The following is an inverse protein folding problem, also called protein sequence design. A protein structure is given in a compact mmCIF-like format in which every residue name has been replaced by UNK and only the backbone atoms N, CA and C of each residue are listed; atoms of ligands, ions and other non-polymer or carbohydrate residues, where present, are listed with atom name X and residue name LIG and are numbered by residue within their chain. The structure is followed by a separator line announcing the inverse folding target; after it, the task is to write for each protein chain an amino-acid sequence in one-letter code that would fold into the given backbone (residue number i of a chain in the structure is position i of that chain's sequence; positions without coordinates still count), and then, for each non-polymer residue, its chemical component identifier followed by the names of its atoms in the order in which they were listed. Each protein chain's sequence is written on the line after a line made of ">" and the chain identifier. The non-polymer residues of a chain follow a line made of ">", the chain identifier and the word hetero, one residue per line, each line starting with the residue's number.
data_IF_530262940799
#
_entry.id   IF_530262940799
#
_cell.length_a   1.000
_cell.length_b   1.000
_cell.length_c   1.000
_cell.angle_alpha   90.00
_cell.angle_beta   90.00
_cell.angle_gamma   90.00
#
_symmetry.space_group_name_H-M   'P 1'
#
loop_
_entity.id
_entity.type
_entity.pdbx_description
1 polymer ?
#
# COMPACT_ATOMS: atom_id res chain seq x y z
N UNK A 1 -8.03 18.45 -19.67
CA UNK A 1 -6.94 17.73 -19.03
C UNK A 1 -5.79 19.24 -17.81
N UNK A 2 -5.65 18.62 -16.56
CA UNK A 2 -4.60 19.02 -15.99
C UNK A 2 -2.98 18.72 -16.44
N UNK A 3 -2.12 20.20 -16.90
CA UNK A 3 -0.81 20.25 -17.07
C UNK A 3 -0.28 19.80 -16.05
N UNK A 4 0.50 18.64 -16.27
CA UNK A 4 1.50 18.21 -15.32
C UNK A 4 2.31 19.57 -15.27
N UNK A 5 2.79 19.62 -13.71
CA UNK A 5 3.08 21.06 -13.00
C UNK A 5 4.39 20.15 -11.73
N UNK A 6 5.67 20.42 -11.68
CA UNK A 6 6.39 20.68 -10.56
C UNK A 6 6.08 21.56 -9.67
N UNK A 7 5.34 22.76 -9.62
CA UNK A 7 4.90 23.47 -8.42
C UNK A 7 3.39 22.83 -8.42
N UNK A 8 3.70 23.15 -6.66
CA UNK A 8 2.10 22.36 -6.18
C UNK A 8 1.07 23.94 -5.69
N UNK A 9 -0.05 23.86 -6.24
CA UNK A 9 -1.09 24.58 -5.83
C UNK A 9 -1.53 25.28 -4.69
N UNK A 10 -1.92 26.34 -3.92
CA UNK A 10 -2.56 26.61 -2.95
C UNK A 10 -3.26 25.66 -1.96
N UNK A 11 -4.17 24.46 -2.32
CA UNK A 11 -4.87 23.53 -1.76
C UNK A 11 -4.18 22.48 -1.81
N UNK A 12 -3.14 22.16 -2.43
CA UNK A 12 -2.04 21.09 -1.99
C UNK A 12 -0.87 21.39 -1.12
N UNK A 13 -0.59 22.66 -0.99
CA UNK A 13 0.33 22.96 0.58
C UNK A 13 -0.61 23.11 1.33
N UNK A 14 -1.82 23.61 0.97
CA UNK A 14 -2.77 23.38 2.35
C UNK A 14 -2.75 21.92 3.19
N UNK A 15 -3.10 20.89 2.30
CA UNK A 15 -3.19 19.87 1.98
C UNK A 15 -1.49 18.98 2.49
N UNK A 16 -0.84 19.27 2.15
CA UNK A 16 0.71 18.96 2.70
C UNK A 16 1.21 19.66 4.25
N UNK A 17 0.58 20.90 4.55
CA UNK A 17 1.00 21.29 5.61
C UNK A 17 0.24 20.72 6.74
N UNK A 18 -1.50 20.63 6.70
CA UNK A 18 -2.22 19.90 7.66
C UNK A 18 -1.40 18.72 7.41
N UNK A 19 -1.72 17.83 6.54
CA UNK A 19 -0.99 16.20 6.99
C UNK A 19 0.04 16.21 7.83
N UNK A 20 1.49 17.01 7.11
CA UNK A 20 2.54 17.20 7.94
C UNK A 20 2.47 17.48 9.75
N UNK A 21 1.27 18.82 9.91
CA UNK A 21 1.12 19.07 11.20
C UNK A 21 0.77 17.65 12.22
N UNK A 22 -0.08 17.25 11.43
CA UNK A 22 -0.82 15.91 11.92
C UNK A 22 0.56 14.61 11.85
N UNK A 23 0.98 14.71 10.79
CA UNK A 23 2.01 13.47 11.26
C UNK A 23 3.31 13.96 12.07
N UNK A 24 3.49 14.96 12.80
CA UNK A 24 4.66 15.82 13.37
C UNK A 24 4.45 15.68 14.72
N UNK A 25 2.96 16.11 15.14
CA UNK A 25 2.61 16.16 16.21
C UNK A 25 1.69 15.26 16.84
N UNK A 26 1.67 13.87 16.23
CA UNK A 26 0.53 12.60 16.46
C UNK A 26 1.36 11.45 16.23
N UNK A 27 1.81 11.37 15.11
CA UNK A 27 2.16 10.15 14.50
C UNK A 27 3.81 9.98 15.08
N UNK A 28 4.44 11.07 14.80
CA UNK A 28 6.02 10.73 15.16
C UNK A 28 6.44 10.33 16.55
N UNK A 29 5.56 11.20 17.16
CA UNK A 29 5.95 11.47 19.22
C UNK A 29 5.54 9.65 19.54
N UNK A 30 4.12 9.42 19.33
CA UNK A 30 4.09 8.12 19.19
C UNK A 30 4.68 7.02 18.55
N UNK A 31 5.44 6.63 17.19
CA UNK A 31 6.19 6.08 17.09
C UNK A 31 6.66 4.59 17.45
N UNK A 32 8.05 5.45 18.37
CA UNK A 32 8.58 4.06 19.13
C UNK A 32 7.80 3.44 19.88
N UNK A 33 6.69 3.81 20.83
CA UNK A 33 5.61 2.92 21.26
C UNK A 33 5.28 2.27 20.63
N UNK A 34 4.25 1.98 19.55
CA UNK A 34 3.47 1.57 19.19
C UNK A 34 4.47 0.50 18.26
N UNK A 35 5.61 0.67 18.10
CA UNK A 35 6.63 -0.01 17.30
C UNK A 35 7.11 -1.31 18.10
N UNK A 36 7.20 -0.89 19.67
CA UNK A 36 7.60 -2.14 20.51
C UNK A 36 6.81 -2.79 21.06
N UNK A 37 5.73 -1.99 21.22
CA UNK A 37 4.01 -2.99 21.77
C UNK A 37 3.59 -3.79 20.26
N UNK A 38 4.13 -3.87 19.25
CA UNK A 38 3.86 -4.64 18.18
C UNK A 38 2.23 -4.55 17.69
N UNK A 39 1.32 -3.85 18.23
CA UNK A 39 -0.04 -3.38 18.16
C UNK A 39 -0.56 -2.84 17.01
N UNK A 40 -1.87 -2.98 17.23
CA UNK A 40 -2.85 -2.10 16.44
C UNK A 40 -2.68 -0.65 17.15
N UNK A 41 -2.79 0.50 16.50
CA UNK A 41 -2.64 1.48 17.12
C UNK A 41 -3.88 2.47 17.38
N UNK A 42 -4.92 1.79 17.65
CA UNK A 42 -6.17 2.32 17.81
C UNK A 42 -6.61 3.67 18.55
N UNK A 43 -5.51 4.53 19.26
CA UNK A 43 -5.93 5.95 19.45
C UNK A 43 -5.66 6.93 18.65
N UNK A 44 -4.71 6.51 17.87
CA UNK A 44 -3.91 7.11 16.52
C UNK A 44 -4.98 6.76 15.22
N UNK A 45 -5.18 5.72 15.18
CA UNK A 45 -6.61 5.94 14.15
C UNK A 45 -7.74 6.74 14.38
N UNK A 46 -8.68 6.34 15.30
CA UNK A 46 -8.89 6.71 16.07
C UNK A 46 -8.99 8.76 15.97
N UNK A 47 -7.63 9.67 16.78
CA UNK A 47 -7.42 10.69 16.16
C UNK A 47 -7.68 10.82 14.80
N UNK A 48 -6.88 10.15 13.90
CA UNK A 48 -6.83 10.56 12.59
C UNK A 48 -8.85 10.51 11.62
N UNK A 49 -9.54 9.94 12.67
CA UNK A 49 -10.46 9.80 11.94
C UNK A 49 -11.39 10.93 12.59
N UNK A 50 -11.15 11.60 13.56
CA UNK A 50 -11.69 12.78 13.90
C UNK A 50 -11.21 13.88 13.96
N UNK A 51 -10.02 14.16 13.19
CA UNK A 51 -9.27 14.70 12.13
C UNK A 51 -9.46 15.09 10.80
N UNK A 52 -10.75 13.71 10.74
CA UNK A 52 -11.08 14.09 9.26
C UNK A 52 -9.98 13.09 8.12
N UNK A 53 -9.28 12.60 8.50
CA UNK A 53 -7.83 11.80 7.47
C UNK A 53 -8.38 10.47 7.29
N UNK A 54 -9.01 9.89 8.44
CA UNK A 54 -9.53 8.78 8.15
C UNK A 54 -10.60 8.64 7.84
N UNK A 55 -11.51 8.89 6.61
CA UNK A 55 -12.84 8.86 6.30
C UNK A 55 -12.86 8.94 4.71
N UNK A 56 -14.54 8.28 4.50
CA UNK A 56 -14.58 8.24 3.15
C UNK A 56 -14.63 9.64 2.60
N UNK A 57 -14.78 10.22 2.74
CA UNK A 57 -14.89 11.91 2.01
C UNK A 57 -13.09 12.44 1.56
N UNK A 58 -12.27 12.07 2.99
CA UNK A 58 -10.73 12.66 2.49
C UNK A 58 -10.31 11.37 1.24
N UNK A 59 -10.75 10.26 1.37
CA UNK A 59 -10.12 9.62 0.38
C UNK A 59 -10.60 9.78 -0.71
N UNK A 60 -12.27 10.11 -0.98
CA UNK A 60 -12.49 10.63 -1.87
C UNK A 60 -12.27 11.83 -2.70
N UNK A 61 -12.00 12.57 -2.07
CA UNK A 61 -11.21 14.12 -2.06
C UNK A 61 -9.82 14.08 -3.18
N UNK A 62 -8.94 13.27 -2.21
CA UNK A 62 -7.36 12.70 -2.81
C UNK A 62 -8.13 12.52 -3.79
N UNK A 63 -8.64 11.59 -3.86
CA UNK A 63 -8.47 10.35 -5.29
C UNK A 63 -9.65 11.11 -6.31
N UNK A 64 -10.02 11.94 -6.54
CA UNK A 64 -10.81 13.24 -7.07
C UNK A 64 -9.95 14.06 -7.82
N UNK A 65 -9.09 14.73 -7.16
CA UNK A 65 -8.03 15.66 -7.23
C UNK A 65 -7.72 15.69 -8.62
N UNK A 66 -7.81 16.87 -9.61
CA UNK A 66 -7.82 16.79 -11.02
C UNK A 66 -6.08 16.58 -11.54
N UNK A 67 -5.12 16.86 -10.60
CA UNK A 67 -3.99 16.54 -11.13
C UNK A 67 -2.92 15.39 -10.58
N UNK A 68 -3.93 14.41 -9.81
CA UNK A 68 -3.67 13.23 -9.20
C UNK A 68 -2.56 13.15 -8.06
N UNK A 69 -2.58 14.17 -7.23
CA UNK A 69 -1.14 14.44 -6.72
C UNK A 69 -1.75 14.30 -5.33
N UNK A 70 -3.14 14.29 -4.65
CA UNK A 70 -3.48 15.31 -3.21
C UNK A 70 -2.83 13.66 -3.04
N UNK A 71 -3.05 12.15 -3.52
CA UNK A 71 -3.49 11.47 -2.38
C UNK A 71 -1.50 10.86 -2.47
N UNK A 72 -0.66 11.38 -3.29
CA UNK A 72 0.68 11.19 -3.17
C UNK A 72 1.32 11.71 -2.30
N UNK A 73 0.86 12.78 -2.12
CA UNK A 73 1.40 13.93 -1.27
C UNK A 73 0.79 13.54 0.44
N UNK A 74 -0.35 12.99 0.59
CA UNK A 74 -0.64 12.36 1.42
C UNK A 74 0.11 11.24 2.19
N UNK A 75 -0.08 10.43 1.24
CA UNK A 75 0.82 9.43 1.69
C UNK A 75 2.45 9.48 2.24
N UNK A 76 2.84 10.72 1.54
CA UNK A 76 4.47 10.90 1.36
C UNK A 76 4.15 11.71 3.18
N UNK A 77 3.55 12.52 3.25
CA UNK A 77 3.67 13.38 4.70
C UNK A 77 3.06 12.44 5.90
N UNK A 78 1.75 11.52 5.95
CA UNK A 78 1.80 10.60 6.87
C UNK A 78 2.97 9.68 7.38
N UNK A 79 3.39 9.45 5.91
CA UNK A 79 4.67 8.10 6.43
C UNK A 79 6.06 8.58 6.39
N UNK A 80 5.90 9.96 6.36
CA UNK A 80 7.24 10.74 6.80
C UNK A 80 6.99 10.81 8.79
N UNK A 81 6.07 10.64 9.45
CA UNK A 81 5.73 10.43 10.40
C UNK A 81 6.28 9.36 10.98
N UNK A 82 5.48 8.33 10.59
CA UNK A 82 6.08 6.60 11.08
C UNK A 82 5.19 6.05 10.12
N UNK A 83 5.79 4.66 9.30
CA UNK A 83 5.36 3.93 8.10
C UNK A 83 4.08 2.78 8.99
N UNK A 84 4.89 2.40 10.05
CA UNK A 84 3.75 1.06 10.53
C UNK A 84 2.64 1.80 11.32
N UNK A 85 2.46 3.70 11.89
CA UNK A 85 1.38 3.70 12.14
C UNK A 85 0.77 4.77 11.24
N UNK A 86 1.22 5.27 9.89
CA UNK A 86 1.05 5.80 8.69
C UNK A 86 -0.08 4.23 7.66
N UNK A 87 0.20 3.25 7.81
CA UNK A 87 0.20 2.17 7.06
C UNK A 87 -1.11 1.56 8.06
N UNK A 88 -1.25 1.81 9.37
CA UNK A 88 -2.62 1.23 9.99
C UNK A 88 -3.37 2.07 9.84
N UNK A 89 -3.38 3.58 9.37
CA UNK A 89 -4.38 4.64 9.50
C UNK A 89 -5.31 4.11 7.74
N UNK A 90 -3.68 4.05 7.06
CA UNK A 90 -4.35 4.08 5.31
C UNK A 90 -4.31 2.75 4.67
N UNK A 91 -3.94 1.42 5.54
CA UNK A 91 -4.09 0.44 5.15
C UNK A 91 -5.64 -0.57 4.13
N UNK A 92 -6.86 0.65 5.00
CA UNK A 92 -8.08 0.32 4.67
C UNK A 92 -8.32 0.86 2.86
N UNK A 93 -7.42 1.61 2.35
CA UNK A 93 -7.81 2.18 1.23
C UNK A 93 -7.41 0.96 0.49
N UNK A 94 -6.19 0.14 0.75
CA UNK A 94 -5.99 -1.07 -0.64
C UNK A 94 -7.20 -1.85 -0.42
N UNK A 95 -8.21 -2.31 0.24
CA UNK A 95 -9.18 -2.58 0.19
C UNK A 95 -10.71 -1.90 -1.05
N UNK A 96 -10.74 -0.42 -0.65
CA UNK A 96 -11.66 0.16 -1.10
C UNK A 96 -10.50 0.08 -2.90
N UNK A 97 -9.70 0.20 -3.04
CA UNK A 97 -8.94 0.19 -3.96
C UNK A 97 -9.49 -1.22 -5.06
N UNK A 98 -9.71 -2.14 -4.56
CA UNK A 98 -9.46 -3.32 -4.97
C UNK A 98 -11.36 -3.15 -5.39
N UNK A 99 -12.08 -3.20 -4.46
CA UNK A 99 -13.46 -2.94 -4.71
C UNK A 99 -13.98 -1.51 -6.17
N UNK A 100 -13.48 -0.84 -5.78
CA UNK A 100 -13.32 0.59 -6.93
C UNK A 100 -12.43 -0.35 -8.59
N UNK A 101 -11.55 -1.02 -8.23
CA UNK A 101 -11.03 -1.68 -9.64
C UNK A 101 -11.91 -2.64 -10.03
N UNK A 102 -12.78 -3.46 -9.21
CA UNK A 102 -13.24 -4.56 -10.13
C UNK A 102 -15.04 -4.64 -9.16
N UNK A 103 -15.54 -4.06 -8.45
CA UNK A 103 -17.04 -3.42 -8.25
C UNK A 103 -17.60 -2.78 -9.43
N UNK A 104 -19.33 -2.97 -8.83
CA UNK A 104 -20.22 -2.05 -9.46
C UNK A 104 -20.16 -0.69 -9.57
N UNK A 105 -20.93 -0.06 -9.86
CA UNK A 105 -21.00 1.63 -8.98
C UNK A 105 -21.59 1.50 -7.73
N UNK A 106 -22.93 0.21 -7.85
CA UNK A 106 -23.64 -0.20 -6.64
C UNK A 106 -22.80 -0.37 -5.69
N UNK A 107 -21.61 -1.42 -5.57
CA UNK A 107 -21.10 -2.01 -4.77
C UNK A 107 -19.73 -1.19 -4.32
N UNK A 108 -19.15 -0.35 -4.82
CA UNK A 108 -18.30 0.65 -4.53
C UNK A 108 -19.23 2.01 -3.98
N UNK A 109 -20.35 2.14 -3.72
CA UNK A 109 -21.12 3.01 -3.29
C UNK A 109 -21.60 2.70 -1.76
N UNK A 110 -22.03 1.45 -1.95
CA UNK A 110 -22.81 0.42 -0.90
C UNK A 110 -21.19 0.29 0.47
N UNK A 111 -20.33 -0.61 -0.08
CA UNK A 111 -19.02 -1.08 0.24
C UNK A 111 -17.76 -0.40 0.81
N UNK A 112 -17.64 0.38 -0.36
CA UNK A 112 -16.54 1.60 0.33
C UNK A 112 -16.82 2.60 1.72
N UNK A 113 -17.72 3.45 1.72
CA UNK A 113 -17.93 4.04 3.10
C UNK A 113 -18.03 2.71 3.91
N UNK A 114 -18.68 1.78 3.67
CA UNK A 114 -18.79 0.91 5.23
C UNK A 114 -17.48 0.67 5.56
N UNK A 115 -16.46 0.33 5.25
CA UNK A 115 -15.29 0.43 5.33
C UNK A 115 -14.56 1.12 6.16
N UNK A 116 -15.32 2.41 6.27
CA UNK A 116 -14.34 3.50 7.14
C UNK A 116 -15.39 3.90 8.72
N UNK A 117 -16.21 3.54 8.52
CA UNK A 117 -17.20 3.84 9.50
C UNK A 117 -16.92 4.75 9.69
N UNK A 118 -17.34 6.14 11.02
CA UNK A 118 -17.54 6.92 11.60
C UNK A 118 -16.11 6.79 12.58
N UNK A 119 -16.31 8.28 13.14
CA UNK A 119 -15.13 9.22 14.14
C UNK A 119 -15.43 7.85 15.77
N UNK A 120 -16.71 7.68 15.97
CA UNK A 120 -17.43 7.15 17.01
C UNK A 120 -17.24 5.79 16.82
N UNK A 121 -16.97 5.27 15.20
CA UNK A 121 -17.13 3.43 15.31
C UNK A 121 -16.13 3.37 14.10
N UNK A 122 -15.04 3.48 14.12
CA UNK A 122 -13.80 3.26 13.18
C UNK A 122 -14.21 1.77 12.80
N UNK A 123 -14.07 1.43 11.39
CA UNK A 123 -14.19 0.33 10.77
C UNK A 123 -12.70 0.19 10.31
N UNK A 124 -12.39 -1.26 10.16
CA UNK A 124 -11.26 -1.18 8.95
C UNK A 124 -11.69 -2.71 7.91
N UNK A 125 -11.27 -2.42 6.63
CA UNK A 125 -10.96 -3.02 5.61
C UNK A 125 -9.58 -3.66 5.22
N UNK A 126 -9.63 -5.07 5.29
CA UNK A 126 -8.63 -5.91 4.09
C UNK A 126 -8.81 -6.41 3.16
N UNK A 127 -7.40 -6.14 2.06
CA UNK A 127 -7.49 -6.63 0.88
C UNK A 127 -6.27 -8.18 1.61
N UNK A 128 -6.95 -9.60 1.11
CA UNK A 128 -6.88 -10.30 0.78
C UNK A 128 -5.83 -11.46 -0.29
N UNK A 129 -5.19 -11.42 -1.05
CA UNK A 129 -4.48 -11.78 -2.14
C UNK A 129 -3.67 -13.17 -2.14
N UNK A 130 -2.63 -12.69 -1.30
CA UNK A 130 -1.09 -13.95 -1.28
C UNK A 130 -1.74 -14.84 -0.11
N UNK A 131 -1.11 -16.54 -0.89
CA UNK A 131 -1.46 -16.95 0.38
C UNK A 131 -0.07 -17.64 0.39
N UNK A 132 0.33 -18.80 1.46
CA UNK A 132 1.71 -19.38 1.55
C UNK A 132 2.19 -20.08 0.75
N UNK A 133 1.99 -20.56 -0.28
CA UNK A 133 2.33 -21.06 -1.51
C UNK A 133 2.35 -19.92 -3.07
N UNK A 134 1.81 -18.96 -2.43
CA UNK A 134 1.17 -18.33 -3.81
C UNK A 134 1.68 -16.64 -3.09
N UNK A 135 2.79 -16.16 -3.24
CA UNK A 135 3.08 -14.76 -3.22
C UNK A 135 3.63 -13.69 -5.02
N UNK A 136 4.20 -13.92 -5.39
CA UNK A 136 5.03 -13.44 -6.71
C UNK A 136 4.19 -14.46 -7.76
N UNK A 137 4.05 -15.52 -7.62
CA UNK A 137 2.97 -16.52 -8.46
C UNK A 137 1.64 -16.48 -8.59
N UNK A 138 0.88 -15.70 -8.66
CA UNK A 138 -0.58 -14.88 -8.09
C UNK A 138 -1.28 -16.27 -8.90
N UNK A 139 -0.97 -16.41 -9.70
CA UNK A 139 -1.28 -18.38 -10.81
C UNK A 139 -1.84 -19.41 -9.98
N UNK A 140 -0.92 -19.57 -8.89
CA UNK A 140 -0.40 -20.93 -7.89
C UNK A 140 -1.51 -20.81 -6.92
N UNK A 141 -2.55 -19.96 -7.12
CA UNK A 141 -3.68 -19.53 -5.73
C UNK A 141 -4.84 -20.25 -5.21
N UNK A 142 -4.57 -21.24 -4.55
CA UNK A 142 -5.30 -22.43 -3.78
C UNK A 142 -6.65 -22.27 -3.25
N UNK A 143 -6.98 -20.89 -2.86
CA UNK A 143 -8.33 -20.41 -2.23
C UNK A 143 -9.19 -20.82 -3.32
N UNK A 144 -10.48 -21.28 -3.20
CA UNK A 144 -11.33 -21.53 -4.08
C UNK A 144 -12.47 -20.95 -3.74
N UNK A 145 -13.55 -20.71 -4.61
CA UNK A 145 -14.93 -20.08 -4.50
C UNK A 145 -15.63 -21.17 -5.37
N UNK A 146 -16.42 -21.65 -5.39
CA UNK A 146 -17.19 -22.42 -5.55
C UNK A 146 -18.84 -22.29 -5.59
N UNK A 147 -19.50 -22.38 -6.47
CA UNK A 147 -21.04 -21.71 -6.41
C UNK A 147 -21.84 -22.72 -6.50
N UNK A 148 -22.56 -22.78 -5.00
CA UNK A 148 -23.61 -23.92 -4.84
C UNK A 148 -24.88 -23.30 -5.42
N UNK A 149 -25.61 -24.07 -6.31
CA UNK A 149 -26.99 -23.80 -7.37
C UNK A 149 -27.85 -24.30 -6.64
N UNK A 150 -27.96 -24.91 -5.45
CA UNK A 150 -28.94 -25.26 -4.44
C UNK A 150 -29.10 -24.23 -3.77
N UNK A 151 -28.33 -23.20 -2.94
CA UNK A 151 -28.40 -22.13 -2.16
C UNK A 151 -28.38 -21.11 -2.90
N UNK A 152 -27.57 -20.71 -4.05
CA UNK A 152 -28.02 -19.50 -4.74
C UNK A 152 -26.08 -18.75 -3.99
N UNK A 153 -25.22 -19.49 -3.75
CA UNK A 153 -24.61 -18.48 -3.08
C UNK A 153 -22.58 -19.17 -3.49
N UNK A 154 -21.77 -18.53 -2.84
CA UNK A 154 -20.40 -18.83 -3.36
C UNK A 154 -20.00 -19.36 -1.96
N UNK A 155 -19.53 -20.24 -2.26
CA UNK A 155 -18.74 -21.24 -0.85
C UNK A 155 -17.13 -20.72 -0.81
N UNK A 156 -16.66 -19.82 0.27
CA UNK A 156 -15.17 -19.80 0.02
C UNK A 156 -14.32 -20.39 0.90
N UNK A 157 -13.44 -21.64 0.70
CA UNK A 157 -12.41 -22.24 1.32
C UNK A 157 -10.88 -21.67 0.84
N UNK A 158 -9.70 -21.82 2.42
CA UNK A 158 -8.57 -21.42 1.77
C UNK A 158 -7.97 -20.85 3.02
N UNK A 159 -6.85 -20.36 2.53
CA UNK A 159 -5.98 -19.29 3.85
C UNK A 159 -5.12 -18.25 2.48
N UNK A 160 -5.23 -17.46 3.18
CA UNK A 160 -4.42 -15.86 2.83
C UNK A 160 -3.36 -15.57 3.85
N UNK A 161 -2.72 -15.10 3.77
CA UNK A 161 -1.26 -14.60 4.21
C UNK A 161 -1.08 -13.65 4.08
N UNK A 162 0.02 -12.77 4.93
CA UNK A 162 0.03 -11.37 4.80
C UNK A 162 -0.60 -10.14 4.55
N UNK A 163 -2.07 -10.43 4.88
CA UNK A 163 -3.09 -9.44 4.94
C UNK A 163 -3.26 -8.22 6.30
N UNK A 164 -2.70 -7.28 5.67
CA UNK A 164 -3.22 -5.94 6.48
C UNK A 164 -4.11 -5.98 6.80
N UNK A 165 -4.30 -5.72 7.97
CA UNK A 165 -5.58 -5.83 8.89
C UNK A 165 -6.85 -7.23 9.16
N UNK A 166 -5.56 -8.46 8.39
CA UNK A 166 -6.12 -9.59 8.06
C UNK A 166 -6.49 -10.24 9.37
N UNK A 167 -8.10 -10.37 9.65
CA UNK A 167 -8.59 -11.21 10.43
C UNK A 167 -9.48 -10.25 11.91
N UNK A 168 -9.25 -8.75 11.33
CA UNK A 168 -9.56 -7.69 12.47
C UNK A 168 -10.43 -6.63 11.95
N UNK A 169 -10.01 -6.72 10.69
CA UNK A 169 -11.00 -5.88 9.79
C UNK A 169 -12.76 -6.24 10.27
N UNK A 170 -13.25 -5.15 9.60
CA UNK A 170 -14.80 -6.08 9.77
C UNK A 170 -15.03 -6.29 8.41
N UNK A 171 -14.64 -5.52 7.21
CA UNK A 171 -14.57 -5.76 5.86
C UNK A 171 -13.51 -6.91 5.21
N UNK A 172 -13.57 -7.64 4.28
CA UNK A 172 -12.37 -8.09 4.17
C UNK A 172 -12.78 -8.25 2.33
N UNK A 173 -11.92 -8.61 1.93
CA UNK A 173 -11.48 -8.33 0.30
C UNK A 173 -10.83 -9.69 0.15
N UNK A 174 -11.58 -10.60 -0.46
CA UNK A 174 -10.81 -11.57 -0.66
C UNK A 174 -10.53 -12.11 -2.05
N UNK A 175 -9.84 -12.54 -2.75
CA UNK A 175 -9.63 -13.01 -4.08
C UNK A 175 -9.23 -14.61 -3.98
N UNK A 176 -9.81 -15.19 -4.72
CA UNK A 176 -10.36 -16.74 -4.81
C UNK A 176 -10.63 -17.00 -6.52
N UNK A 177 -10.07 -18.24 -6.12
CA UNK A 177 -10.05 -19.28 -7.83
C UNK A 177 -11.49 -19.63 -7.78
N UNK A 178 -11.99 -19.04 -8.69
CA UNK A 178 -13.78 -19.84 -9.12
C UNK A 178 -13.37 -21.01 -10.85
N UNK A 179 -12.16 -20.74 -11.17
CA UNK A 179 -11.72 -22.09 -12.49
C UNK A 179 -10.50 -22.22 -12.16
N UNK A 180 -9.92 -22.99 -11.24
CA UNK A 180 -8.74 -23.09 -10.85
C UNK A 180 -7.62 -23.83 -12.76
N UNK A 181 -8.07 -24.32 -13.36
CA UNK A 181 -7.80 -24.76 -15.10
C UNK A 181 -7.19 -23.48 -15.46
N UNK A 182 -8.14 -22.49 -15.61
CA UNK A 182 -7.71 -21.03 -16.26
C UNK A 182 -6.49 -20.30 -15.53
N UNK A 183 -5.88 -20.82 -14.64
CA UNK A 183 -4.96 -20.37 -13.21
C UNK A 183 -5.77 -18.94 -12.70
N UNK A 184 -4.08 -17.51 -13.00
CA UNK A 184 -4.71 -16.14 -12.52
C UNK A 184 -5.57 -15.65 -13.39
N UNK A 185 -6.22 -16.18 -14.72
CA UNK A 185 -7.40 -15.25 -15.12
C UNK A 185 -8.77 -16.04 -14.51
N UNK A 186 -8.43 -17.04 -13.77
CA UNK A 186 -9.66 -17.93 -13.43
C UNK A 186 -10.24 -17.45 -12.25
N UNK A 187 -9.60 -16.26 -11.77
CA UNK A 187 -9.67 -15.20 -10.21
C UNK A 187 -10.63 -14.15 -10.24
N UNK A 188 -11.31 -14.13 -8.97
CA UNK A 188 -12.45 -13.34 -8.47
C UNK A 188 -12.32 -12.48 -7.57
N UNK A 189 -13.13 -11.39 -7.23
CA UNK A 189 -12.52 -10.78 -5.76
C UNK A 189 -13.73 -10.68 -4.77
N UNK A 190 -13.86 -11.27 -3.94
CA UNK A 190 -15.33 -11.32 -2.98
C UNK A 190 -15.37 -10.35 -1.51
N UNK A 191 -16.45 -9.70 -1.88
CA UNK A 191 -16.27 -8.96 -0.71
C UNK A 191 -16.52 -9.81 0.82
N UNK A 192 -16.42 -10.15 1.95
CA UNK A 192 -16.77 -10.71 3.05
C UNK A 192 -17.36 -9.33 4.25
N UNK A 193 -18.27 -9.48 4.59
CA UNK A 193 -18.76 -8.35 5.77
C UNK A 193 -18.74 -9.10 6.87
N UNK A 194 -18.62 -8.05 7.86
CA UNK A 194 -18.73 -8.51 9.26
C UNK A 194 -19.48 -9.50 9.84
N UNK A 195 -18.97 -10.34 10.72
CA UNK A 195 -20.04 -10.96 10.94
C UNK A 195 -20.38 -12.79 10.44
N UNK A 196 -19.22 -12.59 8.97
CA UNK A 196 -19.48 -13.53 8.47
C UNK A 196 -19.05 -14.91 8.78
N UNK A 197 -19.64 -15.83 8.99
CA UNK A 197 -19.29 -17.17 9.56
C UNK A 197 -18.42 -17.68 9.05
N UNK A 198 -17.16 -18.68 8.97
CA UNK A 198 -16.85 -19.75 8.73
C UNK A 198 -15.06 -18.23 7.93
N UNK A 199 -14.85 -17.32 8.27
CA UNK A 199 -13.78 -16.11 8.91
C UNK A 199 -13.17 -15.91 9.98
N UNK A 200 -12.01 -16.56 9.88
CA UNK A 200 -11.18 -16.17 10.98
C UNK A 200 -9.81 -15.72 11.04
N UNK A 201 -8.80 -15.24 11.86
CA UNK A 201 -7.57 -14.59 12.33
C UNK A 201 -6.67 -16.07 12.43
N UNK A 202 -5.73 -16.19 11.58
CA UNK A 202 -4.93 -17.23 11.35
C UNK A 202 -3.35 -16.87 12.76
N UNK A 203 -2.34 -16.86 12.15
CA UNK A 203 -1.14 -16.75 12.78
C UNK A 203 -0.76 -15.16 12.57
N UNK A 204 -0.67 -14.15 13.76
CA UNK A 204 -0.06 -12.97 13.78
C UNK A 204 1.32 -12.66 13.89
N UNK A 205 1.80 -12.17 12.42
CA UNK A 205 3.19 -12.01 12.06
C UNK A 205 4.29 -11.16 13.24
N UNK A 206 5.15 -11.67 13.73
CA UNK A 206 6.01 -10.53 14.44
C UNK A 206 6.83 -10.15 12.81
N UNK A 207 6.78 -9.37 13.11
CA UNK A 207 7.45 -8.40 11.56
C UNK A 207 8.82 -7.79 11.91
N UNK A 208 9.58 -7.59 11.07
CA UNK A 208 11.17 -6.93 10.85
C UNK A 208 10.96 -5.52 10.99
N UNK A 209 9.52 -4.54 10.38
CA UNK A 209 9.64 -3.10 10.43
C UNK A 209 8.09 -3.11 10.17
N UNK A 210 7.37 -2.06 10.23
CA UNK A 210 6.68 -1.75 10.28
C UNK A 210 5.49 -2.03 11.37
N UNK A 211 5.92 -2.04 12.46
CA UNK A 211 5.59 -3.36 13.34
C UNK A 211 3.94 -2.85 13.96
N UNK A 212 3.67 -1.77 14.01
CA UNK A 212 2.39 -1.12 14.41
C UNK A 212 1.56 -1.22 13.62
N UNK A 213 1.52 -1.71 12.43
CA UNK A 213 0.65 -2.58 11.18
C UNK A 213 0.25 -3.59 11.51
N UNK A 214 -1.05 -4.41 11.74
CA UNK A 214 -1.16 -5.53 12.20
C UNK A 214 -1.14 -6.27 10.49
N UNK A 215 -0.47 -7.17 10.63
CA UNK A 215 -0.39 -8.34 9.55
C UNK A 215 -0.66 -9.82 10.15
N UNK A 216 -1.65 -10.40 9.20
CA UNK A 216 -1.97 -11.81 9.85
C UNK A 216 -2.19 -12.91 8.47
N UNK A 217 -2.77 -14.13 9.05
CA UNK A 217 -3.39 -14.85 7.86
C UNK A 217 -5.25 -14.54 8.07
N UNK A 218 -5.51 -14.80 7.30
CA UNK A 218 -6.92 -14.84 7.18
C UNK A 218 -7.40 -16.48 6.32
N UNK A 219 -7.99 -17.01 7.69
CA UNK A 219 -8.98 -18.61 7.05
C UNK A 219 -9.82 -17.91 6.89
N UNK A 220 -10.20 -19.31 5.71
CA UNK A 220 -11.95 -19.26 5.28
C UNK A 220 -12.23 -20.64 5.31
N UNK A 221 -13.38 -21.26 6.02
CA UNK A 221 -13.82 -22.61 6.53
C UNK A 221 -15.09 -22.27 5.93
N UNK A 222 -15.70 -22.72 4.79
CA UNK A 222 -17.11 -22.70 4.08
C UNK A 222 -17.33 -21.42 4.60
N UNK A 223 -16.83 -20.34 4.22
CA UNK A 223 -17.72 -18.66 4.19
C UNK A 223 -18.48 -18.86 3.02
N UNK A 224 -19.82 -18.63 3.50
CA UNK A 224 -21.01 -18.31 2.64
C UNK A 224 -21.19 -17.08 1.88
N UNK A 225 -21.17 -16.80 0.93
CA UNK A 225 -21.52 -15.55 0.71
C UNK A 225 -22.85 -15.45 -0.68
N UNK A 226 -23.36 -14.53 -0.92
CA UNK A 226 -24.97 -14.07 -1.92
C UNK A 226 -24.11 -13.52 -2.68
N UNK A 227 -24.42 -13.47 -3.91
CA UNK A 227 -24.03 -13.34 -5.58
C UNK A 227 -23.82 -11.96 -4.85
N UNK A 228 -24.10 -11.20 -4.69
CA UNK A 228 -24.19 -9.66 -4.34
C UNK A 228 -22.29 -9.08 -3.84
N UNK A 229 -22.56 -10.11 -3.08
CA UNK A 229 -20.72 -9.80 -2.39
C UNK A 229 -19.78 -10.27 -3.64
N UNK A 230 -20.13 -10.54 -4.95
CA UNK A 230 -18.95 -11.05 -6.12
C UNK A 230 -18.75 -9.67 -6.38
N UNK A 231 -17.59 -9.25 -6.63
CA UNK A 231 -16.99 -8.12 -7.57
C UNK A 231 -17.54 -8.13 -8.82
N UNK A 232 -18.54 -7.01 -8.95
CA UNK A 232 -18.48 -6.81 -10.87
C UNK A 232 -19.64 -8.19 -11.45
N UNK A 233 -20.20 -8.74 -10.07
CA UNK A 233 -21.40 -9.78 -10.59
C UNK A 233 -21.19 -10.79 -10.85
N UNK A 234 -22.16 -11.91 -11.02
CA UNK A 234 -21.52 -13.55 -11.82
C UNK A 234 -22.27 -13.62 -13.14
N UNK A 235 -22.92 -12.69 -13.90
CA UNK A 235 -22.80 -12.50 -15.03
C UNK A 235 -21.58 -11.89 -15.71
N UNK A 236 -21.07 -10.88 -15.44
CA UNK A 236 -19.90 -10.63 -15.77
C UNK A 236 -18.38 -11.68 -15.51
N UNK A 237 -18.94 -12.10 -14.58
CA UNK A 237 -17.56 -13.44 -14.20
C UNK A 237 -17.67 -14.45 -15.40
N UNK A 238 -18.65 -14.83 -15.65
CA UNK A 238 -19.56 -16.17 -16.41
C UNK A 238 -18.91 -15.42 -18.09
N UNK A 239 -19.38 -14.49 -18.26
CA UNK A 239 -18.97 -13.88 -19.53
C UNK A 239 -17.60 -14.05 -19.68
N UNK A 240 -17.02 -12.92 -18.72
CA UNK A 240 -15.13 -13.48 -19.22
C UNK A 240 -14.50 -14.59 -18.49
N UNK A 241 -15.01 -15.55 -17.99
CA UNK A 241 -14.42 -17.06 -18.54
C UNK A 241 -14.91 -17.75 -19.50
N UNK A 242 -15.91 -17.43 -20.15
CA UNK A 242 -16.62 -18.16 -21.41
C UNK A 242 -15.19 -17.12 -22.24
N UNK A 243 -14.91 -16.49 -22.11
CA UNK A 243 -14.25 -15.30 -23.26
C UNK A 243 -12.37 -15.96 -23.11
N UNK A 244 -12.16 -16.52 -21.60
CA UNK A 244 -11.09 -17.13 -21.58
C UNK A 244 -10.64 -18.10 -22.08
N UNK A 245 -11.99 -18.97 -22.19
CA UNK A 245 -11.52 -20.60 -22.05
C UNK A 245 -11.62 -20.47 -23.85
N UNK A 246 -12.47 -19.17 -24.60
CA UNK A 246 -11.93 -19.22 -25.86
C UNK A 246 -10.35 -18.87 -26.68
N UNK A 247 -9.78 -18.20 -25.81
CA UNK A 247 -8.90 -18.02 -25.83
C UNK A 247 -8.73 -16.63 -26.01
N UNK A 248 -9.18 -16.02 -25.99
CA UNK A 248 -9.63 -13.99 -25.95
C UNK A 248 -8.95 -13.52 -24.68
N UNK A 249 -8.31 -12.22 -25.66
CA UNK A 249 -8.39 -11.39 -23.84
C UNK A 249 -9.55 -11.22 -23.32
N UNK A 250 -9.27 -11.21 -21.76
CA UNK A 250 -10.29 -11.16 -21.32
C UNK A 250 -9.88 -10.27 -19.79
N UNK A 251 -9.37 -9.09 -20.03
CA UNK A 251 -8.90 -8.09 -19.57
C UNK A 251 -7.90 -8.27 -18.80
N UNK A 252 -7.93 -7.37 -17.41
CA UNK A 252 -7.06 -7.53 -16.50
C UNK A 252 -7.12 -8.41 -15.16
N UNK A 253 -6.36 -8.97 -14.57
CA UNK A 253 -6.31 -9.75 -13.15
C UNK A 253 -6.72 -9.20 -12.18
N UNK A 254 -7.82 -9.77 -11.21
CA UNK A 254 -8.43 -8.76 -9.65
C UNK A 254 -7.00 -7.86 -9.20
N UNK A 255 -6.52 -9.15 -8.65
CA UNK A 255 -5.15 -8.51 -7.98
C UNK A 255 -4.79 -6.87 -8.97
N UNK A 256 -4.22 -7.94 -10.02
CA UNK A 256 -3.21 -7.02 -11.04
C UNK A 256 -3.93 -5.46 -11.29
N UNK A 257 -5.48 -5.44 -11.58
CA UNK A 257 -6.22 -4.28 -11.41
C UNK A 257 -5.91 -3.45 -10.31
N UNK A 258 -5.74 -4.05 -9.27
CA UNK A 258 -5.86 -2.77 -7.65
C UNK A 258 -4.13 -2.58 -7.47
N UNK A 259 -3.36 -3.24 -7.56
CA UNK A 259 -1.95 -3.10 -7.81
C UNK A 259 -1.56 -2.25 -8.51
N UNK A 260 -1.56 -2.35 -10.22
CA UNK A 260 -1.74 -0.94 -11.33
C UNK A 260 -1.81 0.43 -10.49
N UNK A 261 -3.31 0.43 -9.69
CA UNK A 261 -3.41 2.01 -9.07
C UNK A 261 -2.76 2.44 -7.83
N UNK A 262 -2.50 1.17 -6.77
CA UNK A 262 -2.04 1.51 -5.99
C UNK A 262 -0.50 1.70 -6.12
N UNK A 263 0.05 1.57 -7.03
CA UNK A 263 1.84 1.92 -7.04
C UNK A 263 2.56 2.86 -7.12
N UNK A 264 1.84 4.29 -7.49
CA UNK A 264 2.30 5.55 -7.10
C UNK A 264 2.36 5.68 -5.76
N UNK A 265 1.44 5.06 -4.84
CA UNK A 265 0.71 5.96 -3.10
C UNK A 265 1.84 4.85 -2.74
N UNK A 266 2.03 3.35 -2.77
CA UNK A 266 3.07 2.62 -2.34
C UNK A 266 4.65 3.42 -2.69
N UNK A 267 4.93 3.76 -3.91
CA UNK A 267 6.27 4.71 -3.42
C UNK A 267 6.11 6.02 -2.89
N UNK A 268 5.10 6.83 -2.96
CA UNK A 268 5.01 8.05 -2.18
C UNK A 268 5.19 7.41 -0.74
N UNK A 269 4.77 6.42 -0.34
CA UNK A 269 5.38 6.31 1.08
C UNK A 269 6.30 5.58 1.72
N UNK A 270 7.17 5.13 0.55
CA UNK A 270 8.83 4.80 0.80
C UNK A 270 9.82 6.11 0.49
N UNK A 271 8.48 7.34 -0.57
CA UNK A 271 9.42 8.68 0.05
C UNK A 271 9.40 9.78 0.95
N UNK A 272 8.31 9.15 1.93
CA UNK A 272 7.77 9.88 3.18
C UNK A 272 9.04 9.10 4.22
N UNK A 273 9.45 7.94 4.11
CA UNK A 273 10.52 7.53 5.11
C UNK A 273 11.73 7.51 4.93
N UNK A 274 12.20 8.25 3.49
CA UNK A 274 13.61 8.52 2.67
C UNK A 274 13.71 9.71 3.40
N UNK A 275 12.89 10.55 3.54
CA UNK A 275 12.74 11.95 3.53
C UNK A 275 13.21 12.25 4.87
N UNK A 276 12.05 11.60 5.84
CA UNK A 276 12.14 11.64 7.34
C UNK A 276 13.61 11.34 7.98
N UNK A 277 14.21 9.82 7.37
CA UNK A 277 15.72 9.27 7.76
C UNK A 277 16.61 10.81 7.34
N UNK A 278 16.98 11.42 6.10
CA UNK A 278 17.27 12.30 5.55
C UNK A 278 17.53 13.73 6.18
N UNK A 279 16.19 13.54 6.63
CA UNK A 279 16.30 15.46 7.69
C UNK A 279 16.80 15.12 8.94
N UNK A 280 16.54 13.58 9.84
CA UNK A 280 17.50 13.06 10.82
C UNK A 280 18.65 13.29 10.57
N UNK A 281 19.30 12.76 9.25
CA UNK A 281 20.68 12.29 9.32
C UNK A 281 21.38 13.67 8.95
N UNK A 282 20.47 15.00 8.35
CA UNK A 282 21.33 15.64 8.07
C UNK A 282 21.09 16.85 9.37
N UNK A 283 20.42 16.93 10.27
CA UNK A 283 20.21 17.77 11.43
C UNK A 283 21.39 17.45 12.62
N UNK A 284 21.40 15.61 12.68
CA UNK A 284 22.51 15.30 13.37
C UNK A 284 24.15 15.65 12.75
N UNK A 285 23.90 15.82 11.91
CA UNK A 285 25.27 15.82 10.91
C UNK A 285 25.58 17.80 10.95
N UNK A 286 24.75 18.51 11.03
CA UNK A 286 25.21 19.49 11.50
C UNK A 286 25.55 19.83 13.21
N UNK A 287 25.32 19.25 13.82
CA UNK A 287 25.25 19.07 14.92
C UNK A 287 25.99 18.54 16.18
N UNK A 288 26.34 17.34 14.94
CA UNK A 288 27.48 16.68 16.09
C UNK A 288 28.88 16.62 15.44
N UNK A 289 30.04 16.80 16.34
CA UNK A 289 31.25 17.04 16.43
C UNK A 289 32.10 16.28 16.23
N UNK A 290 33.19 15.72 15.35
CA UNK A 290 34.13 15.00 15.34
C UNK A 290 35.52 15.81 14.99
N UNK A 291 36.45 15.12 15.38
CA UNK A 291 38.10 15.91 14.63
C UNK A 291 37.83 17.49 14.40
N UNK A 292 37.33 18.42 15.89
CA UNK A 292 36.76 19.18 16.37
C UNK A 292 36.29 20.49 15.30
N UNK A 293 35.32 19.80 14.71
CA UNK A 293 34.29 20.34 13.70
C UNK A 293 32.59 19.75 13.39
N UNK A 294 31.42 19.84 13.49
CA UNK A 294 30.34 19.38 12.45
C UNK A 294 30.62 18.29 11.46
N UNK A 295 30.37 16.81 11.68
CA UNK A 295 30.87 15.73 10.73
C UNK A 295 29.92 16.33 9.22
N UNK A 296 29.16 17.13 9.29
CA UNK A 296 28.70 17.83 7.85
C UNK A 296 29.60 18.22 6.82
N UNK A 297 31.04 18.73 7.75
CA UNK A 297 32.05 19.47 6.83
C UNK A 297 33.39 18.68 6.55
N UNK A 298 33.05 17.13 6.80
CA UNK A 298 33.25 16.24 6.58
C UNK A 298 32.93 16.08 4.97
N UNK A 299 33.74 15.74 3.36
CA UNK A 299 33.12 15.24 1.92
C UNK A 299 32.56 14.21 2.02
N UNK A 300 32.91 13.25 2.98
CA UNK A 300 32.41 11.93 2.80
C UNK A 300 31.01 11.97 3.46
N UNK A 301 30.36 12.70 4.13
CA UNK A 301 29.36 12.95 5.13
C UNK A 301 28.27 13.51 3.72
N UNK A 302 29.16 14.81 3.65
CA UNK A 302 28.58 16.04 2.83
C UNK A 302 28.29 15.30 1.25
N UNK A 303 28.48 14.44 0.92
CA UNK A 303 27.98 13.64 -0.44
C UNK A 303 27.79 13.10 -0.46
N UNK A 304 27.05 11.77 0.76
CA UNK A 304 26.04 11.04 1.64
C UNK A 304 25.00 11.74 1.58
N UNK A 305 24.62 12.87 1.84
CA UNK A 305 23.71 13.57 2.33
C UNK A 305 23.43 14.21 0.80
N UNK A 306 24.10 15.07 0.09
CA UNK A 306 23.47 15.23 -1.05
C UNK A 306 23.16 13.68 -2.35
N UNK A 307 23.70 12.83 -2.34
CA UNK A 307 22.71 12.01 -2.89
C UNK A 307 21.38 11.13 -2.32
N UNK A 308 21.51 11.19 -1.10
CA UNK A 308 20.07 10.73 -0.30
C UNK A 308 19.41 12.08 -0.93
N UNK A 309 19.23 13.44 -1.13
CA UNK A 309 18.55 14.26 -1.49
C UNK A 309 18.34 14.14 -2.68
N UNK A 310 19.24 13.82 -3.68
CA UNK A 310 19.10 13.69 -5.24
C UNK A 310 17.81 12.49 -5.07
N UNK A 311 18.14 11.08 -4.93
CA UNK A 311 17.54 9.75 -4.96
C UNK A 311 16.28 10.28 -4.31
N UNK A 312 16.03 11.26 -3.49
CA UNK A 312 14.83 10.91 -2.58
C UNK A 312 13.35 12.14 -3.88
N UNK A 313 14.51 13.46 -4.18
CA UNK A 313 13.79 14.04 -5.62
C UNK A 313 13.34 13.71 -6.95
N UNK A 314 14.38 12.34 -7.24
CA UNK A 314 14.16 11.92 -8.60
C UNK A 314 13.02 10.52 -8.42
N UNK A 315 13.22 9.94 -6.81
CA UNK A 315 11.79 9.15 -6.60
C UNK A 315 10.34 10.13 -6.62
N UNK A 316 10.73 11.15 -5.99
CA UNK A 316 9.25 11.92 -6.07
C UNK A 316 8.62 12.41 -7.16
N UNK A 317 9.52 12.36 -8.11
CA UNK A 317 9.36 12.96 -9.68
C UNK A 317 8.59 12.20 -10.50
N UNK A 318 9.16 10.59 -10.09
CA UNK A 318 8.62 9.12 -10.89
C UNK A 318 7.40 8.66 -10.32
N UNK A 319 7.10 9.45 -9.04
CA UNK A 319 5.89 8.86 -8.21
C UNK A 319 4.53 10.22 -8.41
N UNK A 320 5.18 11.47 -8.73
CA UNK A 320 3.72 12.35 -9.29
C UNK A 320 4.05 12.10 -10.56
N UNK A 321 5.00 11.79 -11.72
CA UNK A 321 4.72 11.51 -12.91
C UNK A 321 3.74 10.61 -13.23
N UNK A 322 3.43 9.38 -12.48
CA UNK A 322 3.12 7.73 -12.70
C UNK A 322 1.59 8.35 -11.74
N UNK A 323 1.29 9.06 -10.91
CA UNK A 323 0.13 9.52 -10.23
C UNK A 323 -0.90 10.22 -11.09
N UNK A 324 0.11 11.36 -11.82
CA UNK A 324 -0.57 12.23 -12.60
C UNK A 324 -1.31 11.44 -14.00
N UNK A 325 -0.68 10.46 -14.70
CA UNK A 325 -0.78 10.19 -15.53
C UNK A 325 -1.76 8.94 -15.34
N UNK A 326 -2.30 8.89 -14.60
CA UNK A 326 -3.14 7.14 -13.84
C UNK A 326 -4.08 8.34 -13.70
N UNK A 327 -4.34 9.29 -13.19
CA UNK A 327 -5.55 10.54 -12.77
C UNK A 327 -5.84 11.05 -14.16
N UNK A 328 -5.00 11.13 -15.36
CA UNK A 328 -5.59 11.68 -16.35
C UNK A 328 -5.50 10.56 -17.81
N UNK A 329 -5.99 9.29 -17.13
CA UNK A 329 -5.97 8.18 -17.80
C UNK A 329 -5.31 7.97 -18.97
N UNK A 330 -3.87 7.96 -18.63
CA UNK A 330 -2.83 7.92 -19.53
C UNK A 330 -2.13 6.27 -19.26
N UNK A 331 -2.21 6.13 -20.55
CA UNK A 331 -1.40 4.63 -19.99
C UNK A 331 -0.05 4.39 -19.98
N UNK A 332 0.46 3.35 -19.26
CA UNK A 332 1.65 2.78 -18.75
C UNK A 332 2.52 2.16 -19.60
N UNK A 333 2.50 2.59 -20.84
CA UNK A 333 3.37 2.01 -21.99
C UNK A 333 4.77 1.48 -21.59
N UNK A 334 5.33 2.25 -20.51
CA UNK A 334 6.68 1.77 -20.37
C UNK A 334 6.82 1.39 -18.80
N UNK A 335 5.22 0.94 -18.13
CA UNK A 335 5.40 0.17 -16.55
C UNK A 335 5.41 1.65 -15.76
N UNK A 336 5.31 3.06 -15.81
CA UNK A 336 5.44 3.81 -15.31
C UNK A 336 5.39 3.63 -13.67
N UNK A 337 4.04 3.19 -13.22
CA UNK A 337 3.77 2.53 -12.05
C UNK A 337 4.76 1.57 -11.19
N UNK A 338 5.38 0.86 -12.20
CA UNK A 338 6.03 -0.22 -11.65
C UNK A 338 7.85 0.40 -10.95
N UNK A 339 7.74 1.82 -12.13
CA UNK A 339 9.30 2.23 -12.14
C UNK A 339 9.40 3.05 -11.48
N UNK A 340 8.27 3.72 -10.95
CA UNK A 340 8.35 4.69 -9.55
C UNK A 340 8.39 3.94 -8.44
N UNK A 341 7.67 2.92 -7.97
CA UNK A 341 7.39 1.75 -7.02
C UNK A 341 8.83 0.72 -6.72
N UNK A 342 9.51 0.42 -7.58
CA UNK A 342 11.09 0.32 -8.04
C UNK A 342 12.14 0.88 -7.49
N UNK A 343 11.99 1.93 -7.86
CA UNK A 343 13.09 3.47 -7.85
C UNK A 343 12.88 3.35 -6.10
N UNK A 344 11.44 4.55 -5.86
CA UNK A 344 11.53 4.38 -4.59
C UNK A 344 11.72 3.93 -3.67
N UNK A 345 11.02 2.37 -3.54
CA UNK A 345 11.35 1.54 -2.56
C UNK A 345 13.09 1.17 -2.81
N UNK A 346 13.74 0.68 -3.28
CA UNK A 346 14.97 0.68 -3.25
C UNK A 346 15.92 2.08 -2.60
N UNK A 347 15.20 3.54 -3.44
CA UNK A 347 15.75 4.32 -2.59
C UNK A 347 15.59 4.64 -0.86
N UNK A 348 14.41 4.07 -0.82
CA UNK A 348 14.09 4.33 0.93
C UNK A 348 15.05 3.59 1.41
N UNK A 349 14.97 1.82 0.82
CA UNK A 349 16.16 1.16 1.79
C UNK A 349 17.69 1.80 1.78
N UNK A 350 18.23 2.20 1.02
CA UNK A 350 19.46 3.01 0.96
C UNK A 350 19.80 3.79 1.46
N UNK A 351 18.82 5.19 1.55
CA UNK A 351 18.94 6.42 2.04
C UNK A 351 18.75 6.06 3.71
N UNK A 352 18.21 5.23 4.30
CA UNK A 352 18.26 4.90 5.43
C UNK A 352 19.26 4.50 6.10
N UNK A 353 19.49 3.28 5.36
CA UNK A 353 21.07 2.70 5.84
C UNK A 353 21.93 3.88 5.64
N UNK A 354 22.36 5.10 4.76
CA UNK A 354 23.49 5.93 4.42
C UNK A 354 22.60 6.91 6.08
N UNK A 355 21.71 7.01 6.56
CA UNK A 355 21.12 7.62 7.69
C UNK A 355 21.45 7.08 9.45
N UNK A 356 21.84 5.69 8.91
CA UNK A 356 22.14 4.99 9.95
C UNK A 356 23.70 5.03 10.30
N UNK A 357 24.02 5.19 9.15
CA UNK A 357 25.81 5.10 8.55
C UNK A 357 26.07 6.53 9.44
N UNK A 358 25.82 7.51 8.63
CA UNK A 358 26.10 8.73 9.47
C UNK A 358 26.16 9.24 11.10
N UNK A 359 24.62 8.71 11.35
CA UNK A 359 24.64 8.79 13.18
C UNK A 359 25.58 7.83 14.02
N UNK A 360 26.28 6.66 13.33
CA UNK A 360 27.62 6.04 13.57
C UNK A 360 27.04 5.07 14.84
N UNK A 361 27.28 4.81 16.20
CA UNK A 361 26.74 4.45 17.23
C UNK A 361 25.29 4.67 17.30
N UNK A 362 25.02 5.68 17.18
CA UNK A 362 23.38 6.51 17.35
C UNK A 362 22.45 5.81 16.97
N UNK A 363 23.17 5.93 15.03
CA UNK A 363 22.37 5.22 14.37
C UNK A 363 21.70 3.77 14.52
N UNK A 364 22.30 3.00 14.90
CA UNK A 364 22.87 1.39 15.19
C UNK A 364 22.06 1.20 16.68
N UNK A 365 21.10 1.76 17.47
CA UNK A 365 20.45 2.03 18.83
C UNK A 365 19.07 2.62 18.40
N UNK A 366 18.23 2.37 19.57
CA UNK A 366 16.67 1.83 19.21
C UNK A 366 16.30 4.03 20.16
N UNK A 367 17.47 4.69 20.37
CA UNK A 367 17.24 6.10 20.90
C UNK A 367 17.12 6.83 19.76
N UNK A 368 17.26 6.36 18.63
CA UNK A 368 17.12 7.25 17.66
C UNK A 368 16.46 6.30 15.78
N UNK A 369 15.58 7.09 15.48
CA UNK A 369 14.74 6.92 14.84
C UNK A 369 14.51 5.77 13.26
N UNK A 370 16.49 6.50 13.06
CA UNK A 370 16.71 6.10 11.71
C UNK A 370 16.59 4.55 11.70
N UNK A 371 16.97 3.61 12.69
CA UNK A 371 16.88 1.99 12.83
C UNK A 371 15.47 1.75 12.63
N UNK A 372 14.76 2.10 13.09
CA UNK A 372 13.24 1.88 12.94
C UNK A 372 13.35 1.75 11.41
N UNK A 373 12.86 3.46 11.05
CA UNK A 373 12.95 3.85 9.61
C UNK A 373 13.73 2.62 8.75
N UNK A 374 14.78 2.43 8.51
CA UNK A 374 15.71 1.13 8.28
C UNK A 374 14.70 -0.39 7.71
N UNK A 375 14.04 -0.47 9.41
CA UNK A 375 13.66 -1.86 9.14
C UNK A 375 12.21 -1.68 8.69
N UNK A 376 11.70 -0.34 8.40
CA UNK A 376 10.41 -0.29 8.05
C UNK A 376 10.22 -0.05 6.18
N UNK A 377 11.41 0.30 6.02
CA UNK A 377 12.03 0.51 4.32
C UNK A 377 11.83 -0.69 3.83
N UNK A 378 12.53 -1.26 4.39
CA UNK A 378 12.80 -2.77 3.95
C UNK A 378 11.54 -3.77 2.89
N UNK A 379 10.57 -3.40 4.01
CA UNK A 379 9.07 -3.77 2.93
C UNK A 379 8.67 -3.15 1.90
N UNK A 380 9.42 -2.50 1.60
CA UNK A 380 9.19 -1.49 -0.37
C UNK A 380 9.93 -2.70 -1.04
N UNK A 381 10.70 -3.27 -0.89
CA UNK A 381 11.26 -3.64 -2.21
C UNK A 381 10.88 -5.21 -2.32
N UNK A 382 9.52 -5.65 -1.03
CA UNK A 382 8.85 -7.14 -1.04
C UNK A 382 7.55 -6.90 -1.65
N UNK A 383 6.54 -6.39 -0.93
CA UNK A 383 5.41 -6.29 -0.83
C UNK A 383 4.62 -5.37 -2.21
N UNK A 384 3.62 -5.59 -2.47
CA UNK A 384 2.98 -4.69 -3.56
C UNK A 384 3.70 -5.10 -4.92
N UNK A 385 4.29 -6.39 -5.05
CA UNK A 385 5.17 -6.73 -6.23
C UNK A 385 6.73 -6.51 -5.30
N UNK A 386 7.03 -7.84 -5.59
CA UNK A 386 8.72 -7.53 -5.44
C UNK A 386 9.39 -6.26 -6.23
N UNK A 387 10.58 -6.30 -5.77
CA UNK A 387 11.60 -5.60 -7.02
C UNK A 387 12.31 -6.28 -8.12
N UNK A 388 12.11 -7.45 -8.54
CA UNK A 388 12.43 -8.29 -9.63
C UNK A 388 11.32 -8.37 -9.87
N UNK A 389 10.10 -8.53 -9.60
CA UNK A 389 8.58 -8.35 -10.23
C UNK A 389 8.52 -6.82 -11.14
N UNK A 390 8.73 -5.97 -10.34
CA UNK A 390 8.94 -4.70 -10.79
C UNK A 390 9.54 -4.58 -12.38
N UNK A 391 10.73 -5.02 -11.60
CA UNK A 391 11.85 -4.86 -13.14
C UNK A 391 10.94 -6.23 -14.23
N UNK A 392 10.67 -7.37 -13.95
CA UNK A 392 10.01 -8.11 -14.98
C UNK A 392 9.00 -7.46 -15.44
N UNK A 393 7.99 -6.64 -15.02
CA UNK A 393 6.72 -5.74 -15.77
C UNK A 393 7.25 -4.95 -16.25
N UNK A 394 8.64 -3.86 -16.30
CA UNK A 394 9.13 -3.08 -16.75
C UNK A 394 9.44 -3.77 -18.22
N UNK A 395 10.69 -4.65 -17.97
CA UNK A 395 11.26 -5.20 -19.00
C UNK A 395 10.49 -5.86 -20.13
N UNK A 396 9.08 -6.61 -19.59
CA UNK A 396 8.08 -7.23 -20.49
C UNK A 396 7.13 -5.28 -21.66
N UNK A 397 6.71 -4.66 -20.65
CA UNK A 397 6.39 -3.21 -21.51
C UNK A 397 7.42 -2.87 -22.39
N UNK A 398 8.68 -2.63 -21.97
CA UNK A 398 9.69 -1.43 -22.82
C UNK A 398 10.08 -2.50 -23.81
N UNK A 399 10.18 -3.68 -24.02
CA UNK A 399 10.47 -5.06 -25.03
C UNK A 399 9.70 -5.74 -25.82
N UNK A 400 8.07 -5.31 -25.06
CA UNK A 400 7.23 -5.77 -25.95
C UNK A 400 7.24 -7.63 -26.08
N UNK A 401 8.22 -8.28 -25.28
CA UNK A 401 8.35 -9.95 -25.46
C UNK A 401 7.90 -10.16 -24.09
N UNK A 402 7.48 -11.64 -24.01
CA UNK A 402 7.33 -12.55 -22.47
C UNK A 402 8.13 -12.91 -21.95
N UNK A 403 8.84 -12.09 -21.40
CA UNK A 403 10.17 -12.49 -20.21
C UNK A 403 9.52 -13.21 -19.06
N UNK A 404 10.15 -14.72 -19.06
CA UNK A 404 9.49 -15.49 -17.98
C UNK A 404 10.34 -15.47 -16.93
#
# INVERSE_FOLDING_TARGET
>A
MAEFSLELNEDQLTLQKWLHDFAADVIRPAAHEWDEREETPWPIIQEAAKAGIYSIDFMAQQWFDDSGLGMVIAQEELFWGDAGIALAIMGTGLAAAAISANGTQEQIGEFVPAMYGTPEDVKLGAFCSSEPDAGSDVGAMKTRAVWDEAASEWVLNGTKTWATNGGIADWHVIVASVDPELGSRGQASFVVPPGTHGLSQGQKFKKHGIRASHTAEVILDNVRLPDKYLLGGKEKLDARLARVREGLKAGVQPSMATFERTRPTVGAQAVGIARAAYEVALDYAKIREQFGRPIIENQGIAFKLADMKTRIDASRLLVWRAAWMARQGKTFSAAEGSQCKLFAGETAVWVTEQAIQILGGNGYTREYPVERMHRDAKIYTIFEGTSEIQRLVIARAISGVHIK
#
